data_IF_749656485010
#
_entry.id   IF_749656485010
#
_cell.length_a   1.000
_cell.length_b   1.000
_cell.length_c   1.000
_cell.angle_alpha   90.00
_cell.angle_beta   90.00
_cell.angle_gamma   90.00
#
_symmetry.space_group_name_H-M   'P 1'
#
loop_
_entity.id
_entity.type
_entity.pdbx_description
1 polymer ?
#
# COMPACT_ATOMS: atom_id res chain seq x y z
N UNK A 1 -13.58 -9.27 20.21
CA UNK A 1 -13.39 -7.96 19.29
C UNK A 1 -15.15 -8.62 18.15
N UNK A 2 -15.28 -9.70 17.94
CA UNK A 2 -16.77 -10.04 17.45
C UNK A 2 -17.56 -9.54 16.20
N UNK A 3 -16.44 -9.05 15.31
CA UNK A 3 -17.12 -8.38 14.21
C UNK A 3 -17.20 -9.00 13.26
N UNK A 4 -16.64 -9.88 13.18
CA UNK A 4 -16.82 -10.68 11.84
C UNK A 4 -17.91 -11.28 11.67
N UNK A 5 -18.57 -10.84 9.95
CA UNK A 5 -20.03 -11.05 9.69
C UNK A 5 -19.56 -11.54 8.23
N UNK A 6 -20.83 -12.04 7.58
CA UNK A 6 -20.64 -11.96 5.71
C UNK A 6 -21.11 -10.59 5.38
N UNK A 7 -21.32 -9.75 5.63
CA UNK A 7 -21.35 -8.60 5.73
C UNK A 7 -19.84 -7.73 5.38
N UNK A 8 -18.97 -7.67 6.69
CA UNK A 8 -17.75 -6.89 6.92
C UNK A 8 -17.04 -7.90 6.10
N UNK A 9 -17.12 -9.11 5.45
CA UNK A 9 -16.62 -10.12 4.86
C UNK A 9 -16.88 -9.18 3.44
N UNK A 10 -17.92 -8.91 2.78
CA UNK A 10 -18.26 -8.45 1.59
C UNK A 10 -17.63 -6.80 1.31
N UNK A 11 -17.73 -6.00 2.53
CA UNK A 11 -17.05 -4.73 2.29
C UNK A 11 -15.99 -4.84 2.25
N UNK A 12 -15.17 -6.07 3.18
CA UNK A 12 -13.35 -5.71 2.54
C UNK A 12 -13.15 -6.21 1.30
N UNK A 13 -14.42 -7.64 0.25
CA UNK A 13 -13.89 -7.73 -0.57
C UNK A 13 -14.02 -6.23 -1.95
N UNK A 14 -15.20 -5.81 -1.23
CA UNK A 14 -15.83 -4.72 -1.74
C UNK A 14 -14.67 -3.47 -1.80
N UNK A 15 -14.12 -3.10 -1.22
CA UNK A 15 -12.61 -2.17 -0.76
C UNK A 15 -11.74 -2.74 -0.89
N UNK A 16 -11.33 -4.48 -1.96
CA UNK A 16 -9.88 -4.59 -2.16
C UNK A 16 -8.99 -4.83 -1.50
N UNK A 17 -9.50 -5.12 0.08
CA UNK A 17 -8.93 -5.37 0.90
C UNK A 17 -8.53 -4.42 2.01
N UNK A 18 -8.43 -3.20 1.58
CA UNK A 18 -8.43 -2.05 2.63
C UNK A 18 -9.69 -2.49 3.59
N UNK A 19 -9.25 -1.57 4.21
CA UNK A 19 -10.09 -1.87 5.92
C UNK A 19 -10.61 -0.13 6.22
N UNK A 20 -10.20 0.72 5.59
CA UNK A 20 -10.11 2.00 6.06
C UNK A 20 -11.54 3.08 6.37
N UNK A 21 -12.16 2.52 5.21
CA UNK A 21 -13.78 2.83 4.96
C UNK A 21 -14.55 2.11 5.67
N UNK A 22 -14.56 1.19 6.15
CA UNK A 22 -15.54 0.55 7.60
C UNK A 22 -15.39 0.53 8.81
N UNK A 23 -16.59 1.23 8.65
CA UNK A 23 -17.03 1.77 10.19
C UNK A 23 -16.84 0.92 11.40
N UNK A 24 -17.52 -0.13 10.87
CA UNK A 24 -17.14 -1.60 12.16
C UNK A 24 -15.53 -1.34 13.07
N UNK A 25 -14.54 -1.22 11.81
CA UNK A 25 -13.08 -1.61 12.69
C UNK A 25 -12.80 -0.65 13.16
N UNK A 26 -11.95 -1.02 14.35
CA UNK A 26 -11.41 0.29 14.93
C UNK A 26 -10.48 1.00 14.36
N UNK A 27 -9.93 1.86 14.77
CA UNK A 27 -8.90 3.09 14.18
C UNK A 27 -7.49 2.41 14.38
N UNK A 28 -7.22 2.10 15.51
CA UNK A 28 -5.99 0.88 15.92
C UNK A 28 -5.84 -0.54 15.08
N UNK A 29 -6.94 -0.84 14.54
CA UNK A 29 -6.91 -1.60 13.42
C UNK A 29 -6.25 -1.16 12.21
N UNK A 30 -7.31 -0.36 11.98
CA UNK A 30 -7.23 0.06 10.42
C UNK A 30 -5.97 0.70 10.22
N UNK A 31 -5.01 1.06 11.09
CA UNK A 31 -3.32 1.72 11.50
C UNK A 31 -2.74 0.63 10.94
N UNK A 32 -2.89 -0.55 11.76
CA UNK A 32 -2.24 -1.97 11.36
C UNK A 32 -2.78 -2.66 10.30
N UNK A 33 -2.99 -2.42 9.56
CA UNK A 33 -3.70 -3.70 8.53
C UNK A 33 -4.04 -2.09 7.22
N UNK A 34 -3.38 -1.12 7.56
CA UNK A 34 -2.39 -0.31 5.97
C UNK A 34 -2.54 -1.32 4.89
N UNK A 35 -2.93 -1.16 3.56
CA UNK A 35 -2.62 -1.86 2.10
C UNK A 35 -1.15 -1.32 1.99
N UNK A 36 -0.39 -1.91 1.07
CA UNK A 36 0.43 -0.95 0.42
C UNK A 36 0.45 0.28 -0.17
N UNK A 37 -1.00 0.49 -0.89
CA UNK A 37 -1.35 1.74 -1.27
C UNK A 37 -1.65 2.99 -0.17
N UNK A 38 -2.28 2.53 0.78
CA UNK A 38 -2.26 3.77 1.84
C UNK A 38 -1.28 3.78 2.41
N UNK A 39 0.23 3.33 2.39
CA UNK A 39 1.39 3.91 3.27
C UNK A 39 2.28 4.56 2.18
N UNK A 40 2.69 5.70 2.96
CA UNK A 40 3.16 6.69 2.09
C UNK A 40 4.81 5.63 1.62
N UNK A 41 5.02 6.27 -0.18
CA UNK A 41 6.26 5.67 -0.71
C UNK A 41 7.77 5.77 0.46
N UNK A 42 7.33 7.30 0.99
CA UNK A 42 8.55 7.99 1.44
C UNK A 42 8.86 6.95 2.63
N UNK A 43 7.83 6.49 3.35
CA UNK A 43 8.16 5.99 4.82
C UNK A 43 8.74 4.72 4.70
N UNK A 44 8.90 3.99 3.15
CA UNK A 44 9.10 2.29 2.29
C UNK A 44 10.62 2.63 2.64
N UNK A 45 10.85 3.54 1.70
CA UNK A 45 12.08 4.34 1.57
C UNK A 45 12.89 4.27 2.63
N UNK A 46 12.39 5.25 3.85
CA UNK A 46 13.29 5.14 5.22
C UNK A 46 13.54 3.96 5.72
N UNK A 47 12.33 3.17 5.89
CA UNK A 47 12.74 2.03 6.53
C UNK A 47 13.57 1.06 5.79
N UNK A 48 14.10 1.34 4.26
CA UNK A 48 14.91 0.69 3.55
C UNK A 48 16.08 0.96 4.02
N UNK A 49 16.35 2.39 4.08
CA UNK A 49 17.31 2.79 4.38
C UNK A 49 17.77 2.30 5.74
N UNK A 50 17.18 2.33 6.54
CA UNK A 50 17.83 1.93 8.16
C UNK A 50 17.93 0.48 8.30
N UNK A 51 17.57 -0.44 7.54
CA UNK A 51 17.65 -1.63 7.37
C UNK A 51 19.39 -1.84 6.32
N UNK A 52 19.33 -1.01 5.49
CA UNK A 52 20.56 -1.18 4.40
C UNK A 52 21.87 -0.92 4.87
N UNK A 53 22.03 -0.65 6.05
CA UNK A 53 23.59 -0.23 6.28
C UNK A 53 23.59 -1.98 7.37
N UNK A 54 22.89 -2.73 7.44
CA UNK A 54 23.10 -4.28 7.78
C UNK A 54 22.52 -5.47 6.63
N UNK A 55 22.82 -4.61 5.49
CA UNK A 55 22.67 -5.48 4.52
C UNK A 55 24.24 -5.35 3.65
N UNK A 56 25.32 -6.50 3.08
CA UNK A 56 26.19 -7.12 2.58
C UNK A 56 25.98 -6.21 0.93
N UNK A 57 25.33 -6.99 0.43
CA UNK A 57 24.80 -6.22 -1.08
C UNK A 57 23.76 -5.52 -0.79
N UNK A 58 22.46 -5.55 -1.25
CA UNK A 58 20.94 -4.98 -1.72
C UNK A 58 19.41 -5.39 -1.42
N UNK A 59 18.87 -4.94 -1.58
CA UNK A 59 17.65 -5.56 -1.34
C UNK A 59 16.71 -4.93 -2.22
N UNK A 60 15.63 -6.04 -3.12
CA UNK A 60 14.57 -6.24 -3.90
C UNK A 60 13.69 -5.29 -3.79
N UNK A 61 13.68 -4.01 -3.62
CA UNK A 61 12.92 -2.53 -3.18
C UNK A 61 11.50 -2.56 -4.60
N UNK A 62 10.45 -2.56 -3.91
CA UNK A 62 8.92 -2.54 -4.60
C UNK A 62 8.71 -1.24 -4.16
N UNK A 63 8.38 -0.06 -5.10
CA UNK A 63 7.76 0.55 -5.11
C UNK A 63 6.07 0.97 -5.42
N UNK A 64 5.07 0.98 -4.77
CA UNK A 64 3.73 0.84 -5.38
C UNK A 64 3.10 2.46 -5.10
N UNK A 65 3.04 3.12 -5.96
CA UNK A 65 2.14 4.51 -6.37
C UNK A 65 0.68 4.36 -7.06
N UNK A 66 0.13 4.74 -6.13
CA UNK A 66 -1.36 5.03 -6.92
C UNK A 66 -1.18 6.53 -7.51
N UNK A 67 -1.54 6.65 -8.82
CA UNK A 67 -1.91 7.79 -9.81
C UNK A 67 -0.52 7.90 -10.04
N UNK A 68 0.58 7.59 -10.14
CA UNK A 68 1.67 7.47 -10.67
C UNK A 68 1.69 8.83 -11.65
N UNK A 69 2.78 9.69 -11.43
CA UNK A 69 3.00 10.86 -12.26
C UNK A 69 4.48 10.98 -11.97
N UNK A 70 5.25 11.56 -13.26
CA UNK A 70 6.78 11.99 -13.29
C UNK A 70 7.04 12.49 -11.99
N UNK A 71 6.22 13.75 -11.50
CA UNK A 71 6.92 14.07 -10.16
C UNK A 71 6.92 13.71 -8.84
N UNK A 72 6.07 12.81 -8.97
CA UNK A 72 5.97 11.82 -7.64
C UNK A 72 6.86 10.88 -7.58
N UNK A 73 7.60 10.42 -9.01
CA UNK A 73 8.31 9.37 -9.49
C UNK A 73 9.57 9.85 -9.41
N UNK A 74 10.04 10.94 -9.94
CA UNK A 74 11.44 11.48 -9.89
C UNK A 74 11.64 12.06 -8.17
N UNK A 75 10.64 12.78 -6.93
CA UNK A 75 10.80 13.20 -6.01
C UNK A 75 11.29 11.57 -5.28
N UNK A 76 10.89 10.12 -5.53
CA UNK A 76 10.92 9.29 -4.47
C UNK A 76 12.29 9.07 -5.48
N UNK A 77 12.83 8.80 -6.71
CA UNK A 77 13.93 8.25 -7.01
C UNK A 77 15.20 9.30 -6.63
N UNK A 78 14.68 11.24 -6.32
CA UNK A 78 16.11 11.52 -5.45
C UNK A 78 16.01 11.49 -4.26
N UNK A 79 14.85 11.07 -3.43
CA UNK A 79 14.96 11.09 -2.06
C UNK A 79 15.45 9.22 -1.82
N UNK A 80 15.17 8.28 -2.73
CA UNK A 80 16.37 7.20 -2.35
C UNK A 80 17.91 7.24 -2.58
N UNK A 81 18.17 7.96 -3.35
CA UNK A 81 19.27 7.85 -4.17
C UNK A 81 20.21 9.12 -3.07
N UNK A 82 19.65 10.18 -2.81
CA UNK A 82 20.10 10.78 -1.73
C UNK A 82 20.80 9.89 -0.42
N UNK A 83 19.85 9.00 0.06
CA UNK A 83 19.94 8.38 1.54
C UNK A 83 21.24 7.31 1.14
N UNK A 84 21.47 6.98 -0.07
CA UNK A 84 22.52 6.27 -0.23
C UNK A 84 22.04 4.46 -0.39
N UNK A 85 20.80 4.35 -1.03
CA UNK A 85 20.38 3.26 -1.24
C UNK A 85 20.60 2.54 -2.27
N UNK A 86 21.14 1.45 -2.18
CA UNK A 86 22.09 1.02 -3.09
C UNK A 86 21.25 0.32 -4.57
N UNK A 87 20.02 -0.60 -4.34
CA UNK A 87 18.37 -0.43 -5.01
C UNK A 87 17.34 0.59 -4.56
N UNK A 88 17.37 1.31 -5.55
CA UNK A 88 16.21 2.70 -4.97
C UNK A 88 14.98 1.75 -5.58
N UNK A 89 14.78 1.22 -6.79
CA UNK A 89 13.36 0.88 -6.82
C UNK A 89 14.32 -0.70 -7.84
N UNK A 90 12.81 -1.58 -7.53
CA UNK A 90 12.55 -2.77 -8.30
C UNK A 90 11.60 -3.27 -9.25
N UNK A 91 10.17 -3.08 -8.37
CA UNK A 91 9.46 -2.32 -10.01
C UNK A 91 8.80 -1.39 -9.41
N UNK A 92 8.33 -0.86 -10.24
CA UNK A 92 7.13 0.22 -9.80
C UNK A 92 5.66 -0.59 -10.09
N UNK A 93 4.86 -0.67 -9.12
CA UNK A 93 3.11 -1.10 -9.28
C UNK A 93 2.70 -0.13 -9.51
N UNK A 94 1.73 0.23 -10.99
CA UNK A 94 0.71 1.29 -10.42
C UNK A 94 -0.73 0.33 -10.09
N UNK A 95 -1.58 1.21 -10.20
CA UNK A 95 -3.00 0.71 -10.30
C UNK A 95 -3.75 1.73 -11.13
N UNK A 96 -4.74 0.72 -12.03
CA UNK A 96 -5.66 1.44 -12.58
C UNK A 96 -6.53 2.56 -11.79
N UNK A 97 -7.04 3.93 -12.78
CA UNK A 97 -7.63 5.00 -11.80
C UNK A 97 -9.27 4.80 -11.46
N UNK A 98 -9.66 3.26 -12.68
CA UNK A 98 -10.76 3.02 -11.96
C UNK A 98 -10.54 1.51 -11.76
N UNK A 99 -11.27 0.98 -10.71
CA UNK A 99 -11.80 -0.19 -10.03
C UNK A 99 -12.42 -1.55 -11.50
N UNK A 100 -11.83 -2.54 -11.17
CA UNK A 100 -12.42 -3.34 -11.97
C UNK A 100 -14.31 -3.79 -10.99
N UNK A 101 -15.16 -4.24 -11.96
CA UNK A 101 -16.16 -4.22 -11.82
C UNK A 101 -16.01 -5.70 -10.86
N UNK A 102 -17.04 -5.86 -9.45
CA UNK A 102 -16.52 -6.91 -8.63
C UNK A 102 -17.96 -7.87 -8.85
N UNK A 103 -17.63 -8.98 -10.00
CA UNK A 103 -19.10 -9.80 -9.61
C UNK A 103 -19.16 -10.71 -8.55
N UNK A 104 -18.07 -10.66 -7.66
CA UNK A 104 -18.63 -12.01 -7.04
C UNK A 104 -19.10 -11.33 -5.67
N UNK A 105 -19.69 -9.65 -5.36
CA UNK A 105 -20.01 -9.15 -4.70
C UNK A 105 -21.51 -8.66 -4.53
N UNK A 106 -22.58 -9.18 -4.16
CA UNK A 106 -24.28 -8.54 -4.25
C UNK A 106 -23.97 -7.21 -3.45
N UNK A 107 -24.12 -6.24 -4.13
CA UNK A 107 -24.07 -4.97 -3.60
C UNK A 107 -25.68 -4.44 -3.33
N UNK A 108 -25.77 -5.05 -3.38
CA UNK A 108 -27.45 -4.86 -2.49
C UNK A 108 -27.54 -5.48 -1.13
N UNK A 109 -26.38 -6.72 -0.34
CA UNK A 109 -26.01 -6.60 0.89
C UNK A 109 -24.84 -5.46 1.51
N UNK A 110 -24.74 -4.57 1.11
CA UNK A 110 -23.70 -3.69 1.43
C UNK A 110 -23.95 -2.68 2.28
#
# INVERSE_FOLDING_TARGET
>A
MGIWSPVLKNNIIYDDGSVQKITEIPDDLKAIYKTVWEIKQKTVVDMAVDRGCYIDQSQSLNIHMDQANSGKLTSLHFHAWSKGLKTGMYYLRTRAAADAIKFTVDTSLL
#
